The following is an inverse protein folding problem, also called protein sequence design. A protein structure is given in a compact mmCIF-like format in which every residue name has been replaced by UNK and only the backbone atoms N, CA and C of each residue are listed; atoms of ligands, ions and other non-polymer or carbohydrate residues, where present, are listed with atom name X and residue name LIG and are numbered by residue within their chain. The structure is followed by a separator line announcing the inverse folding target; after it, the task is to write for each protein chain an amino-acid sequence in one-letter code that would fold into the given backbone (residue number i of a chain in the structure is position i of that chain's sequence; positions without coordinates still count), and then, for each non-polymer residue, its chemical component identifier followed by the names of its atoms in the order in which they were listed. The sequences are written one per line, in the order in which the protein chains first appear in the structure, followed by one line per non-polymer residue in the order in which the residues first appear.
data_IF_293956218191
#
_entry.id   IF_293956218191
#
_cell.length_a   1.000
_cell.length_b   1.000
_cell.length_c   1.000
_cell.angle_alpha   90.00
_cell.angle_beta   90.00
_cell.angle_gamma   90.00
#
_symmetry.space_group_name_H-M   'P 1'
#
loop_
_entity.id
_entity.type
_entity.pdbx_description
1 polymer ?
#
# COMPACT_ATOMS: atom_id res chain seq x y z
N UNK A 1 6.67 -10.81 -15.90
CA UNK A 1 5.48 -10.70 -15.78
C UNK A 1 5.17 -10.13 -14.01
N UNK A 2 4.36 -9.48 -13.45
CA UNK A 2 4.11 -9.31 -12.34
C UNK A 2 3.16 -9.77 -11.64
N UNK A 3 3.42 -10.51 -10.88
CA UNK A 3 2.53 -11.51 -9.72
C UNK A 3 1.35 -10.53 -9.00
N UNK A 4 0.51 -11.28 -8.68
CA UNK A 4 -0.76 -10.43 -8.39
C UNK A 4 -1.67 -11.96 -7.53
N UNK A 5 -2.46 -11.72 -6.55
CA UNK A 5 -3.13 -12.89 -5.99
C UNK A 5 -4.00 -13.05 -7.42
N UNK A 6 -4.91 -14.45 -6.84
CA UNK A 6 -5.48 -14.64 -7.73
C UNK A 6 -7.06 -14.33 -7.25
N UNK A 7 -7.75 -13.62 -8.65
CA UNK A 7 -8.26 -12.98 -8.42
C UNK A 7 -9.88 -13.56 -9.41
N UNK A 8 -11.10 -13.50 -9.02
CA UNK A 8 -12.59 -13.63 -9.61
C UNK A 8 -13.45 -12.11 -9.71
N UNK A 9 -14.03 -11.96 -10.77
CA UNK A 9 -14.70 -11.23 -10.22
C UNK A 9 -16.38 -11.51 -10.03
N UNK A 10 -16.85 -11.20 -9.32
CA UNK A 10 -18.25 -12.02 -8.80
C UNK A 10 -19.33 -10.78 -9.11
N UNK A 11 -20.43 -11.12 -9.72
CA UNK A 11 -21.55 -10.42 -10.46
C UNK A 11 -22.83 -10.58 -9.33
N UNK A 12 -23.46 -9.72 -9.48
CA UNK A 12 -25.14 -9.14 -8.55
C UNK A 12 -26.16 -10.50 -9.28
N UNK A 13 -25.98 -11.62 -8.48
CA UNK A 13 -26.82 -12.73 -9.44
C UNK A 13 -26.44 -14.11 -9.63
N UNK A 14 -24.82 -14.25 -9.36
CA UNK A 14 -23.93 -15.10 -9.23
C UNK A 14 -24.50 -16.36 -8.40
N UNK A 15 -24.55 -17.34 -9.12
CA UNK A 15 -25.09 -18.41 -7.90
C UNK A 15 -23.72 -19.25 -7.74
N UNK A 16 -22.59 -19.37 -8.37
CA UNK A 16 -21.19 -20.03 -8.15
C UNK A 16 -20.42 -19.32 -7.31
N UNK A 17 -19.71 -19.93 -6.21
CA UNK A 17 -18.54 -19.35 -5.93
C UNK A 17 -17.15 -20.57 -6.32
N UNK A 18 -17.61 -20.72 -7.50
CA UNK A 18 -16.56 -21.34 -8.09
C UNK A 18 -15.29 -20.69 -8.52
N UNK A 19 -14.73 -20.44 -7.79
CA UNK A 19 -12.74 -19.30 -8.35
C UNK A 19 -11.90 -20.48 -7.39
N UNK A 20 -11.42 -20.86 -8.75
CA UNK A 20 -10.31 -21.94 -8.44
C UNK A 20 -9.07 -21.36 -8.05
N UNK A 21 -9.36 -21.30 -6.63
CA UNK A 21 -8.49 -20.88 -4.86
C UNK A 21 -9.41 -20.87 -3.60
N UNK A 22 -8.65 -20.93 -2.60
CA UNK A 22 -9.31 -21.72 -1.62
C UNK A 22 -9.40 -20.76 -0.54
N UNK A 23 -10.61 -21.05 0.43
CA UNK A 23 -10.82 -19.65 1.81
C UNK A 23 -9.69 -19.85 2.49
N UNK A 24 -9.12 -18.70 3.13
CA UNK A 24 -10.05 -17.53 3.15
C UNK A 24 -9.60 -16.35 2.01
N UNK A 25 -10.75 -15.50 1.49
CA UNK A 25 -10.47 -14.95 0.32
C UNK A 25 -10.80 -13.51 0.86
N UNK A 26 -10.50 -12.56 0.03
CA UNK A 26 -10.75 -11.15 0.04
C UNK A 26 -12.04 -10.81 -0.82
N UNK A 27 -12.95 -10.11 -0.30
CA UNK A 27 -13.94 -9.52 -0.97
C UNK A 27 -13.88 -7.80 -0.90
N UNK A 28 -13.86 -7.01 -2.43
CA UNK A 28 -13.63 -5.95 -2.33
C UNK A 28 -14.87 -5.24 -3.09
N UNK A 29 -15.54 -4.18 -3.35
CA UNK A 29 -15.97 -3.69 -4.39
C UNK A 29 -15.38 -3.10 -5.29
N UNK A 30 -15.96 -3.20 -6.41
CA UNK A 30 -15.13 -3.15 -7.72
C UNK A 30 -15.17 -1.48 -8.16
N UNK A 31 -16.41 -0.78 -7.97
CA UNK A 31 -16.57 1.01 -7.86
C UNK A 31 -16.27 1.33 -6.19
N UNK A 32 -15.47 1.48 -5.88
CA UNK A 32 -15.85 2.01 -4.22
C UNK A 32 -16.17 3.23 -4.27
N UNK A 33 -15.78 4.12 -4.81
CA UNK A 33 -17.06 5.29 -5.12
C UNK A 33 -18.45 5.34 -4.66
N UNK A 34 -19.07 4.48 -5.55
CA UNK A 34 -20.48 4.27 -5.69
C UNK A 34 -20.50 3.48 -4.74
N UNK A 35 -19.83 2.29 -3.99
CA UNK A 35 -20.24 1.34 -2.82
C UNK A 35 -20.31 1.96 -1.75
N UNK A 36 -19.23 3.73 -1.35
CA UNK A 36 -19.36 4.48 -0.25
C UNK A 36 -20.76 5.44 -0.10
N UNK A 37 -21.50 5.33 -1.46
CA UNK A 37 -22.74 6.52 -1.45
C UNK A 37 -23.95 6.04 -1.08
N UNK A 38 -24.19 4.41 -0.66
CA UNK A 38 -25.26 3.52 0.11
C UNK A 38 -24.43 2.75 0.83
N UNK A 39 -24.58 3.48 2.39
CA UNK A 39 -23.92 2.96 3.47
C UNK A 39 -24.66 1.77 4.18
N UNK A 40 -24.37 0.61 4.69
CA UNK A 40 -24.99 0.29 5.74
C UNK A 40 -24.17 -0.39 6.65
N UNK A 41 -25.25 -1.06 7.60
CA UNK A 41 -24.39 -1.48 8.88
C UNK A 41 -23.54 -2.46 9.01
N UNK A 42 -22.00 -2.21 9.56
CA UNK A 42 -20.80 -3.04 9.79
C UNK A 42 -20.03 -2.85 7.68
N UNK A 43 -20.52 -1.76 7.17
CA UNK A 43 -19.66 -1.11 5.61
C UNK A 43 -18.00 -1.36 5.91
N UNK A 44 -17.52 -1.80 5.43
CA UNK A 44 -16.05 -2.40 5.37
C UNK A 44 -15.56 -2.05 4.32
N UNK A 45 -14.34 -1.78 3.82
CA UNK A 45 -13.28 -1.37 2.46
C UNK A 45 -13.13 -2.51 2.11
N UNK A 46 -12.96 -3.69 3.07
CA UNK A 46 -12.51 -5.14 2.52
C UNK A 46 -13.48 -5.90 3.41
N UNK A 47 -13.94 -6.94 3.00
CA UNK A 47 -13.90 -8.27 4.21
C UNK A 47 -13.03 -9.76 3.43
N UNK A 48 -12.86 -10.31 4.55
CA UNK A 48 -12.70 -11.50 4.44
C UNK A 48 -13.15 -12.70 5.00
N UNK A 49 -14.03 -13.61 3.88
CA UNK A 49 -14.31 -14.51 3.85
C UNK A 49 -13.41 -15.86 4.43
N UNK A 50 -13.78 -16.75 5.71
CA UNK A 50 -12.96 -17.83 6.01
C UNK A 50 -13.53 -18.99 5.19
N UNK A 51 -14.24 -18.86 5.00
CA UNK A 51 -15.69 -20.25 4.38
C UNK A 51 -16.45 -19.65 3.17
N UNK A 52 -17.17 -20.38 2.67
CA UNK A 52 -18.53 -20.19 1.49
C UNK A 52 -19.58 -19.79 2.63
N UNK A 53 -20.08 -19.50 4.04
CA UNK A 53 -20.91 -19.32 4.43
C UNK A 53 -21.07 -17.93 4.68
N UNK A 54 -19.81 -17.68 5.18
CA UNK A 54 -18.83 -16.34 5.70
C UNK A 54 -19.18 -15.32 3.92
N UNK A 55 -18.95 -15.90 3.18
CA UNK A 55 -18.71 -15.01 1.68
C UNK A 55 -19.84 -14.75 1.36
N UNK A 56 -20.95 -16.35 1.20
CA UNK A 56 -22.40 -15.87 1.18
C UNK A 56 -23.23 -14.82 1.75
N UNK A 57 -22.97 -14.89 3.12
CA UNK A 57 -23.31 -13.72 4.39
C UNK A 57 -23.01 -12.41 3.55
N UNK A 58 -21.66 -12.21 3.51
CA UNK A 58 -20.92 -10.64 3.07
C UNK A 58 -21.67 -10.42 2.20
N UNK A 59 -21.51 -11.40 0.95
CA UNK A 59 -22.15 -10.81 -0.54
C UNK A 59 -23.57 -10.34 -0.55
N UNK A 60 -24.89 -11.12 0.13
CA UNK A 60 -25.89 -10.96 0.42
C UNK A 60 -25.76 -9.51 1.20
N UNK A 61 -25.34 -9.40 2.39
CA UNK A 61 -25.44 -7.96 2.94
C UNK A 61 -24.78 -7.06 2.17
N UNK A 62 -23.97 -7.15 0.99
CA UNK A 62 -23.61 -5.68 0.07
C UNK A 62 -24.37 -5.54 -1.02
N UNK A 63 -25.19 -6.66 -1.43
CA UNK A 63 -26.18 -6.95 -2.29
C UNK A 63 -27.77 -6.48 -2.05
N UNK A 64 -27.76 -6.30 -0.75
CA UNK A 64 -28.91 -6.15 0.12
C UNK A 64 -29.30 -4.37 -0.41
N UNK A 65 -28.69 -4.15 -0.15
CA UNK A 65 -28.38 -2.39 -0.99
C UNK A 65 -28.62 -1.92 -2.08
N UNK A 66 -28.47 -0.57 -2.69
CA UNK A 66 -28.17 -0.20 -3.91
C UNK A 66 -26.87 -0.58 -4.72
N UNK A 67 -25.99 -1.05 -3.71
CA UNK A 67 -24.45 -1.12 -4.66
C UNK A 67 -24.95 -2.23 -5.78
N UNK A 68 -24.74 -2.39 -7.11
CA UNK A 68 -25.06 -3.30 -8.04
C UNK A 68 -23.71 -3.55 -9.21
N UNK A 69 -22.99 -3.29 -8.95
CA UNK A 69 -21.38 -3.77 -9.30
C UNK A 69 -21.04 -4.57 -8.63
N UNK A 70 -20.08 -5.09 -9.29
CA UNK A 70 -18.99 -6.56 -9.21
C UNK A 70 -18.35 -6.43 -8.01
N UNK A 71 -18.10 -7.56 -7.84
CA UNK A 71 -16.90 -7.65 -6.08
C UNK A 71 -15.61 -8.44 -6.54
N UNK A 72 -14.88 -8.12 -6.28
CA UNK A 72 -13.52 -8.37 -6.76
C UNK A 72 -13.20 -9.19 -5.64
N UNK A 73 -13.06 -10.60 -5.68
CA UNK A 73 -12.58 -11.95 -4.64
C UNK A 73 -11.27 -12.19 -4.86
N UNK A 74 -10.48 -12.32 -4.07
CA UNK A 74 -8.95 -11.92 -4.40
C UNK A 74 -8.85 -13.28 -3.30
N UNK A 75 -7.63 -14.15 -3.84
CA UNK A 75 -7.08 -15.16 -2.63
C UNK A 75 -6.24 -14.09 -1.07
N UNK A 76 -6.38 -15.03 -0.22
CA UNK A 76 -6.18 -13.97 0.87
C UNK A 76 -4.43 -14.50 0.79
N UNK A 77 -4.09 -13.48 0.86
CA UNK A 77 -2.35 -13.32 1.03
C UNK A 77 -2.12 -13.52 2.78
N UNK A 78 -1.01 -14.54 3.12
CA UNK A 78 -1.24 -14.85 4.60
C UNK A 78 0.22 -13.87 5.02
N UNK A 79 -0.30 -13.46 6.51
CA UNK A 79 0.92 -12.59 7.29
C UNK A 79 0.64 -11.09 7.78
N UNK A 80 1.08 -10.40 8.81
CA UNK A 80 0.42 -9.27 9.13
C UNK A 80 1.02 -7.78 7.70
N UNK A 81 1.22 -7.01 9.12
CA UNK A 81 1.57 -5.73 8.39
C UNK A 81 3.24 -5.86 7.83
N UNK A 82 3.57 -6.10 8.35
CA UNK A 82 5.28 -6.40 7.85
C UNK A 82 5.40 -7.20 6.93
N UNK A 83 4.03 -8.21 6.36
CA UNK A 83 4.87 -8.74 5.14
C UNK A 83 4.27 -7.88 3.62
N UNK A 84 3.98 -6.30 3.87
CA UNK A 84 3.45 -5.34 3.07
C UNK A 84 4.40 -4.63 2.61
N UNK A 85 4.20 -4.40 1.42
CA UNK A 85 5.08 -3.09 0.69
C UNK A 85 4.99 -2.65 0.03
N UNK A 86 5.44 -1.44 -0.08
CA UNK A 86 5.08 -0.27 -0.78
C UNK A 86 6.03 0.48 -1.51
N UNK A 87 5.44 0.68 -3.03
CA UNK A 87 6.95 1.28 -4.11
C UNK A 87 6.00 2.92 -4.75
N UNK A 88 6.18 3.77 -4.05
CA UNK A 88 6.36 5.21 -5.17
C UNK A 88 7.46 4.97 -5.88
N UNK A 89 7.09 5.26 -6.82
CA UNK A 89 7.66 5.97 -8.40
C UNK A 89 7.01 6.77 -9.03
N UNK A 90 7.86 7.62 -9.69
CA UNK A 90 7.88 9.06 -10.69
C UNK A 90 8.44 8.53 -12.47
N UNK A 91 7.57 8.92 -13.39
CA UNK A 91 7.62 8.64 -14.41
C UNK A 91 7.84 10.16 -15.03
N UNK A 92 8.69 10.15 -15.94
CA UNK A 92 9.01 11.56 -16.32
C UNK A 92 7.65 11.78 -17.42
N UNK A 93 7.90 13.27 -18.23
CA UNK A 93 7.23 13.53 -19.75
C UNK A 93 7.30 12.39 -20.94
N UNK A 94 8.69 11.80 -20.84
CA UNK A 94 8.62 10.39 -21.54
C UNK A 94 8.83 9.14 -21.25
N UNK A 95 7.97 8.87 -20.33
CA UNK A 95 7.33 7.71 -19.62
C UNK A 95 8.85 6.90 -19.45
N UNK A 96 9.85 7.31 -18.85
CA UNK A 96 10.78 6.83 -18.43
C UNK A 96 10.79 7.47 -17.05
N UNK A 97 10.96 6.01 -15.81
CA UNK A 97 11.05 5.99 -14.44
C UNK A 97 12.49 6.65 -14.27
N UNK A 98 11.97 7.83 -13.41
CA UNK A 98 13.27 8.64 -12.55
C UNK A 98 13.19 8.22 -11.02
N UNK A 99 12.40 7.70 -10.41
CA UNK A 99 12.29 7.67 -9.25
C UNK A 99 11.84 6.96 -8.37
N UNK A 100 12.52 5.89 -7.69
CA UNK A 100 11.90 4.49 -7.29
C UNK A 100 12.25 4.35 -5.45
N UNK A 101 11.44 4.23 -4.81
CA UNK A 101 11.13 4.26 -3.68
C UNK A 101 10.53 3.05 -2.61
N UNK A 102 10.93 1.81 -2.63
CA UNK A 102 10.40 0.89 -1.89
C UNK A 102 10.66 0.64 -0.05
N UNK A 103 9.49 1.02 0.22
CA UNK A 103 9.06 1.02 1.56
C UNK A 103 8.77 -0.56 2.23
N UNK A 104 9.16 -1.00 3.45
CA UNK A 104 8.60 -2.16 4.22
C UNK A 104 7.88 -1.79 5.24
N UNK A 105 6.76 -2.09 5.40
CA UNK A 105 5.38 -1.59 5.92
C UNK A 105 5.69 -2.44 7.09
N UNK A 106 5.82 -1.57 8.17
CA UNK A 106 5.89 -2.25 9.83
C UNK A 106 4.96 -2.34 10.58
N UNK A 107 3.71 -1.50 10.50
CA UNK A 107 2.44 -1.18 11.17
C UNK A 107 1.48 -0.55 9.82
N UNK A 108 0.39 -0.39 10.28
CA UNK A 108 -0.72 0.05 9.36
C UNK A 108 -1.92 0.55 10.42
N UNK A 109 -2.73 1.12 10.09
CA UNK A 109 -3.69 1.85 10.92
C UNK A 109 -4.94 0.55 10.77
N UNK A 110 -5.53 -0.06 11.69
CA UNK A 110 -6.10 -0.85 11.41
C UNK A 110 -8.05 -0.27 12.13
N UNK A 111 -8.35 0.70 12.07
CA UNK A 111 -9.67 1.51 12.10
C UNK A 111 -10.35 1.13 10.92
N UNK A 112 -11.66 0.97 11.16
CA UNK A 112 -12.58 0.10 9.60
C UNK A 112 -12.48 1.42 8.50
N UNK A 113 -12.20 2.51 8.65
CA UNK A 113 -12.12 3.68 8.13
C UNK A 113 -10.63 4.05 7.26
N UNK A 114 -9.70 3.56 8.22
CA UNK A 114 -8.24 3.59 7.66
C UNK A 114 -7.06 2.83 7.58
N UNK A 115 -7.95 1.08 7.29
CA UNK A 115 -7.14 -0.18 7.22
C UNK A 115 -6.52 0.13 5.79
N UNK A 116 -5.32 -0.77 5.50
CA UNK A 116 -4.13 0.00 4.89
C UNK A 116 -3.88 0.91 4.57
N UNK A 117 -4.04 1.82 5.31
CA UNK A 117 -3.12 3.08 5.18
C UNK A 117 -1.52 2.55 6.47
N UNK A 118 -0.26 3.28 5.67
CA UNK A 118 0.92 3.09 6.84
C UNK A 118 0.53 4.13 7.41
N UNK A 119 1.53 3.11 8.84
CA UNK A 119 1.52 4.24 9.82
C UNK A 119 3.18 4.04 10.17
N UNK A 120 3.84 2.86 10.10
CA UNK A 120 5.58 3.11 10.19
C UNK A 120 6.19 2.00 8.58
N UNK A 121 7.04 2.96 8.06
CA UNK A 121 8.18 2.34 6.95
C UNK A 121 9.74 2.57 7.04
N UNK A 122 9.74 1.25 6.68
CA UNK A 122 11.51 1.49 6.64
C UNK A 122 11.68 0.99 5.22
N UNK A 123 12.32 1.94 4.52
CA UNK A 123 13.06 2.09 3.45
C UNK A 123 13.47 0.82 3.11
N UNK A 124 13.74 0.18 2.01
CA UNK A 124 14.47 -0.76 1.47
C UNK A 124 14.65 -1.52 -0.04
N UNK A 125 15.29 -1.83 -0.22
CA UNK A 125 16.17 -2.31 -1.80
C UNK A 125 15.96 -3.51 -2.32
N UNK A 126 15.04 -3.85 -3.28
CA UNK A 126 14.94 -5.06 -3.75
C UNK A 126 14.74 -5.12 -5.66
N UNK A 127 15.82 -5.20 -5.86
CA UNK A 127 16.20 -5.03 -7.30
C UNK A 127 15.31 -5.40 -8.46
N UNK A 128 15.29 -7.21 -8.05
CA UNK A 128 13.87 -7.43 -9.30
C UNK A 128 13.08 -7.38 -8.94
N UNK A 129 12.60 -7.01 -7.84
CA UNK A 129 11.04 -6.51 -7.85
C UNK A 129 10.91 -5.07 -8.43
N UNK A 130 11.80 -4.33 -8.26
CA UNK A 130 11.95 -2.63 -8.50
C UNK A 130 12.10 -2.82 -10.38
N UNK A 131 13.08 -3.28 -10.74
CA UNK A 131 13.19 -3.45 -12.26
C UNK A 131 12.27 -3.94 -13.06
N UNK A 132 11.23 -5.07 -12.35
CA UNK A 132 9.61 -5.81 -13.08
C UNK A 132 9.18 -4.36 -13.02
N UNK A 133 8.58 -3.56 -12.16
CA UNK A 133 7.58 -2.55 -11.97
C UNK A 133 8.51 -1.57 -12.86
N UNK A 134 9.18 -1.09 -12.82
CA UNK A 134 10.26 -0.21 -13.84
C UNK A 134 9.73 -0.39 -15.18
N UNK A 135 9.66 -1.38 -15.67
CA UNK A 135 9.93 -1.65 -16.94
C UNK A 135 8.01 -2.36 -17.70
N UNK A 136 7.20 -2.83 -16.44
CA UNK A 136 6.00 -2.55 -16.64
C UNK A 136 4.97 -1.01 -16.83
N UNK A 137 5.72 0.02 -15.95
CA UNK A 137 5.30 1.61 -16.08
C UNK A 137 5.83 1.91 -17.23
N UNK A 138 7.20 1.55 -18.12
CA UNK A 138 7.85 2.27 -19.21
C UNK A 138 7.36 1.39 -20.25
N UNK A 139 6.68 0.01 -20.30
CA UNK A 139 5.92 -0.41 -21.59
C UNK A 139 4.29 0.20 -21.56
N UNK A 140 3.96 0.54 -20.54
CA UNK A 140 2.45 0.63 -20.65
C UNK A 140 2.43 2.58 -21.02
N UNK A 141 4.10 3.11 -21.14
CA UNK A 141 3.98 4.47 -21.44
C UNK A 141 2.99 5.54 -20.20
N UNK A 142 3.68 4.88 -19.26
CA UNK A 142 2.96 5.88 -18.01
C UNK A 142 3.98 6.55 -17.29
N UNK A 143 2.95 8.08 -17.07
CA UNK A 143 3.62 9.26 -16.97
C UNK A 143 3.30 9.34 -15.69
N UNK A 144 3.95 10.30 -14.67
CA UNK A 144 3.28 10.67 -13.39
C UNK A 144 3.98 9.83 -12.19
N UNK A 145 3.21 10.15 -10.80
CA UNK A 145 3.41 9.14 -9.99
C UNK A 145 2.58 7.79 -10.07
N UNK A 146 2.92 7.31 -9.90
CA UNK A 146 2.47 5.95 -9.28
C UNK A 146 2.69 4.75 -7.76
N UNK A 147 2.05 4.69 -7.36
CA UNK A 147 2.04 4.02 -5.77
C UNK A 147 1.32 2.53 -5.65
N UNK A 148 2.10 1.60 -5.37
CA UNK A 148 1.89 -0.27 -5.91
C UNK A 148 1.45 -0.19 -4.43
N UNK A 149 0.72 -1.01 -4.40
CA UNK A 149 0.73 -1.76 -2.91
C UNK A 149 1.16 -3.37 -3.23
N UNK A 150 1.79 -3.79 -2.53
CA UNK A 150 2.03 -4.85 -2.63
C UNK A 150 2.48 -5.88 -1.75
N UNK A 151 2.55 -7.05 -1.78
CA UNK A 151 2.21 -8.32 -0.33
C UNK A 151 3.37 -9.02 -0.37
N UNK A 152 4.34 -9.51 0.12
CA UNK A 152 5.01 -10.52 0.46
C UNK A 152 4.44 -11.78 0.83
N UNK A 153 4.14 -13.04 -0.71
CA UNK A 153 3.39 -14.62 -0.26
C UNK A 153 4.24 -15.45 0.05
N UNK A 154 4.50 -16.04 1.56
CA UNK A 154 4.95 -16.26 2.13
C UNK A 154 5.26 -18.25 1.31
N UNK A 155 3.85 -18.49 0.57
CA UNK A 155 3.51 -20.01 0.19
C UNK A 155 4.72 -20.07 -1.13
N UNK A 156 5.08 -18.88 -1.62
CA UNK A 156 5.39 -19.18 -3.01
C UNK A 156 6.66 -18.50 -3.13
N UNK A 157 6.95 -17.31 -2.17
CA UNK A 157 8.19 -17.05 -1.68
C UNK A 157 8.38 -15.56 -3.17
N UNK A 158 6.99 -14.97 -3.54
CA UNK A 158 6.86 -14.01 -4.16
C UNK A 158 6.13 -12.82 -3.51
N UNK A 159 6.39 -11.67 -4.17
CA UNK A 159 5.79 -10.05 -4.09
C UNK A 159 4.74 -10.08 -5.05
N UNK A 160 3.13 -10.11 -4.52
CA UNK A 160 2.42 -9.64 -5.42
C UNK A 160 1.64 -8.55 -5.17
N UNK A 161 1.39 -7.57 -6.25
CA UNK A 161 0.90 -6.48 -6.87
C UNK A 161 -0.85 -6.42 -6.50
N UNK A 162 -1.46 -5.88 -5.26
CA UNK A 162 -2.94 -6.22 -5.40
C UNK A 162 -3.72 -4.86 -5.48
N UNK A 163 -2.70 -3.67 -6.00
CA UNK A 163 -3.54 -2.20 -5.84
C UNK A 163 -2.29 -1.64 -6.33
N UNK A 164 -2.77 -0.60 -7.86
CA UNK A 164 -2.10 0.62 -8.17
C UNK A 164 -2.71 1.43 -7.98
N UNK A 165 -1.79 2.97 -7.69
CA UNK A 165 -2.70 3.56 -7.19
C UNK A 165 -1.50 5.03 -8.47
N UNK A 166 -2.88 5.34 -9.33
CA UNK A 166 -2.17 6.33 -10.16
C UNK A 166 -2.23 7.78 -9.67
N UNK A 167 -1.77 7.86 -8.14
CA UNK A 167 -1.14 8.92 -7.56
C UNK A 167 -0.30 8.85 -6.18
N UNK A 168 0.39 10.21 -6.10
CA UNK A 168 0.90 10.14 -4.17
C UNK A 168 -0.02 9.22 -3.55
N UNK A 169 0.89 8.13 -2.76
CA UNK A 169 0.54 7.57 -1.65
C UNK A 169 -0.27 8.18 -0.35
N UNK A 170 -1.15 8.54 0.33
CA UNK A 170 -0.58 9.06 2.18
C UNK A 170 0.29 9.41 2.76
N UNK A 171 0.95 8.20 2.62
CA UNK A 171 2.26 8.10 2.85
C UNK A 171 3.40 8.89 2.44
N UNK A 172 3.27 9.16 1.71
CA UNK A 172 4.61 9.67 0.08
C UNK A 172 5.41 10.70 1.34
N UNK A 173 5.34 11.00 2.23
CA UNK A 173 6.44 11.56 2.96
C UNK A 173 7.36 10.57 3.29
N UNK A 174 7.60 9.21 3.28
CA UNK A 174 8.55 8.50 3.76
C UNK A 174 9.61 8.50 2.63
N UNK A 175 8.52 8.93 1.68
CA UNK A 175 10.11 9.27 -0.16
C UNK A 175 11.05 10.45 0.15
N UNK A 176 10.10 11.27 0.28
CA UNK A 176 11.05 13.17 0.72
C UNK A 176 11.70 12.73 1.54
N UNK A 177 11.57 12.19 2.95
CA UNK A 177 12.81 12.25 4.07
C UNK A 177 13.26 11.20 4.18
N UNK A 178 13.20 10.31 3.38
CA UNK A 178 14.70 9.85 2.91
C UNK A 178 15.60 10.17 1.77
N UNK A 179 15.38 11.43 1.28
CA UNK A 179 16.00 12.16 0.63
C UNK A 179 15.74 12.42 -0.99
N UNK A 180 14.05 11.87 -1.44
CA UNK A 180 13.51 12.07 -2.97
C UNK A 180 12.68 12.92 -2.75
N UNK A 181 12.61 14.18 -2.26
CA UNK A 181 11.67 15.12 -2.61
C UNK A 181 11.04 15.18 -3.77
N UNK A 182 9.56 14.72 -3.75
CA UNK A 182 8.60 14.10 -4.19
C UNK A 182 8.21 15.41 -5.54
N UNK A 183 8.02 16.79 -4.31
CA UNK A 183 7.93 18.00 -5.42
C UNK A 183 8.91 18.49 -6.34
N UNK A 184 10.00 18.25 -5.82
CA UNK A 184 11.33 18.48 -6.73
C UNK A 184 11.22 17.82 -8.33
N UNK A 185 10.58 16.48 -8.40
CA UNK A 185 10.72 15.28 -9.65
C UNK A 185 9.52 16.22 -10.43
N UNK A 186 8.53 16.77 -9.90
CA UNK A 186 7.72 17.64 -10.68
C UNK A 186 7.92 19.22 -11.28
N UNK A 187 8.37 19.60 -10.80
CA UNK A 187 8.84 21.07 -10.83
C UNK A 187 10.19 20.94 -11.95
N UNK A 188 11.15 20.36 -11.64
CA UNK A 188 12.18 19.91 -12.57
C UNK A 188 11.33 19.62 -13.53
N UNK A 189 10.70 18.38 -13.62
CA UNK A 189 9.98 17.50 -15.08
C UNK A 189 8.92 18.59 -15.86
N UNK A 190 8.39 19.48 -15.28
CA UNK A 190 7.24 19.68 -15.56
C UNK A 190 7.40 21.16 -15.73
N UNK A 191 7.83 21.87 -15.21
CA UNK A 191 8.18 23.29 -15.31
C UNK A 191 9.16 23.76 -15.64
N UNK A 192 10.39 22.62 -15.59
CA UNK A 192 11.59 23.53 -16.12
C UNK A 192 12.38 22.39 -16.91
N UNK A 193 11.18 21.99 -17.43
CA UNK A 193 11.82 20.87 -18.76
C UNK A 193 13.42 19.89 -18.88
N UNK A 194 13.58 19.94 -17.64
CA UNK A 194 15.34 19.22 -17.15
C UNK A 194 15.06 17.98 -17.51
N UNK A 195 16.40 17.07 -18.10
CA UNK A 195 15.99 15.81 -18.05
C UNK A 195 16.77 15.11 -16.29
N UNK A 196 15.78 14.07 -16.55
CA UNK A 196 16.36 13.48 -14.72
C UNK A 196 16.74 11.96 -14.96
N UNK A 197 17.87 12.03 -13.88
CA UNK A 197 18.34 11.04 -13.84
C UNK A 197 17.50 9.59 -12.78
N UNK A 198 17.59 8.78 -13.30
CA UNK A 198 17.16 7.64 -12.28
C UNK A 198 17.60 7.28 -11.34
N UNK A 199 17.06 7.97 -10.02
CA UNK A 199 17.06 7.75 -8.67
C UNK A 199 16.67 6.24 -7.92
N UNK A 200 17.14 5.88 -7.45
CA UNK A 200 16.76 4.65 -6.47
C UNK A 200 16.85 4.87 -4.93
N UNK A 201 15.99 4.42 -4.22
CA UNK A 201 16.59 4.90 -2.65
C UNK A 201 16.88 3.33 -2.68
N UNK A 202 18.12 3.48 -1.74
CA UNK A 202 19.01 2.61 -1.28
C UNK A 202 19.02 1.78 -0.15
N UNK A 203 19.29 2.91 0.57
CA UNK A 203 19.70 3.15 1.79
C UNK A 203 18.30 3.14 3.05
N UNK A 204 18.23 2.49 4.05
CA UNK A 204 17.45 2.18 4.71
C UNK A 204 17.07 3.58 5.87
N UNK A 205 15.82 4.19 5.42
CA UNK A 205 15.14 4.84 6.23
C UNK A 205 14.00 4.74 6.61
N UNK A 206 13.80 5.28 8.36
CA UNK A 206 12.48 4.58 8.89
C UNK A 206 11.37 6.27 8.95
N UNK A 207 10.38 6.25 8.63
CA UNK A 207 9.14 7.09 8.59
C UNK A 207 8.14 6.45 9.64
N UNK A 208 7.62 7.55 10.13
CA UNK A 208 6.29 6.99 11.34
C UNK A 208 5.19 8.32 11.05
N UNK A 209 3.83 7.96 11.69
CA UNK A 209 2.88 9.08 11.89
C UNK A 209 2.33 8.59 13.65
N UNK A 210 2.97 7.67 13.75
CA UNK A 210 2.34 6.65 15.69
C UNK A 210 3.69 7.04 16.86
N UNK A 211 3.89 7.73 17.47
CA UNK A 211 4.95 7.41 18.86
C UNK A 211 5.83 5.84 18.56
N UNK A 212 7.10 6.30 18.27
CA UNK A 212 7.80 4.86 18.55
C UNK A 212 7.27 3.99 19.80
N UNK A 213 6.85 4.00 20.29
CA UNK A 213 6.46 3.42 21.69
C UNK A 213 4.87 2.31 21.30
N UNK A 214 4.14 2.97 20.23
CA UNK A 214 3.46 2.15 19.56
C UNK A 214 4.01 1.18 18.63
N UNK A 215 4.77 1.29 17.99
CA UNK A 215 5.35 0.90 16.46
C UNK A 215 6.30 -0.27 17.49
N UNK A 216 7.00 -0.01 18.82
CA UNK A 216 7.50 -1.05 19.72
C UNK A 216 6.73 -2.16 19.96
N UNK A 217 5.55 -1.53 20.49
CA UNK A 217 4.52 -2.18 20.81
C UNK A 217 3.85 -3.71 20.18
N UNK A 218 3.54 -2.68 18.89
CA UNK A 218 2.84 -3.16 18.23
C UNK A 218 3.15 -3.88 17.07
N UNK A 219 4.67 -3.76 16.27
CA UNK A 219 5.53 -4.45 15.42
C UNK A 219 5.61 -5.85 16.26
N UNK A 220 5.61 -6.64 15.65
CA UNK A 220 5.99 -8.49 16.37
C UNK A 220 7.30 -8.92 16.18
N UNK A 221 7.67 -8.57 14.48
CA UNK A 221 9.31 -8.76 14.98
C UNK A 221 10.19 -8.14 15.39
N UNK A 222 10.72 -9.04 16.27
CA UNK A 222 11.90 -8.26 17.13
C UNK A 222 13.16 -7.35 16.20
N UNK A 223 13.11 -8.16 15.20
CA UNK A 223 14.53 -7.97 14.24
C UNK A 223 13.99 -6.63 13.78
N UNK A 224 13.32 -6.22 13.09
CA UNK A 224 12.36 -5.02 12.53
C UNK A 224 12.39 -3.98 14.00
N UNK A 225 12.09 -4.32 15.17
CA UNK A 225 12.14 -3.10 16.13
C UNK A 225 13.51 -3.04 16.32
N UNK A 226 14.24 -3.64 16.54
CA UNK A 226 15.40 -3.75 16.32
C UNK A 226 16.81 -2.45 15.67
N UNK A 227 16.08 -2.90 14.24
CA UNK A 227 16.63 -2.09 12.81
C UNK A 227 15.54 -0.53 13.07
N UNK A 228 14.76 -0.38 13.10
CA UNK A 228 13.94 0.89 13.78
C UNK A 228 14.94 1.54 14.61
N UNK A 229 15.33 0.52 15.93
CA UNK A 229 15.84 1.32 17.09
C UNK A 229 17.46 1.76 16.75
N UNK A 230 17.83 1.19 15.73
CA UNK A 230 19.46 1.56 14.88
C UNK A 230 19.25 2.60 14.06
N UNK A 231 18.24 2.79 13.08
CA UNK A 231 17.81 3.85 12.67
C UNK A 231 17.77 5.44 13.15
N UNK A 232 17.33 4.94 14.40
CA UNK A 232 16.86 6.39 15.40
C UNK A 232 18.07 7.22 16.03
N UNK A 233 18.88 6.07 16.60
CA UNK A 233 20.21 5.93 16.65
C UNK A 233 21.44 7.05 15.96
N UNK A 234 21.10 6.37 14.77
CA UNK A 234 21.86 7.00 13.43
C UNK A 234 21.27 8.28 12.62
N UNK A 235 20.09 8.74 13.62
CA UNK A 235 19.47 9.90 13.11
C UNK A 235 18.84 10.33 11.94
N UNK A 236 18.47 8.31 11.29
CA UNK A 236 17.80 8.11 9.74
C UNK A 236 16.63 7.76 10.24
N UNK A 237 15.55 8.89 10.73
CA UNK A 237 14.50 8.91 11.17
C UNK A 237 13.50 10.08 10.80
N UNK A 238 12.18 9.85 10.44
CA UNK A 238 11.44 11.36 10.52
C UNK A 238 9.99 10.79 11.07
N UNK A 239 9.23 12.18 10.98
CA UNK A 239 7.69 11.84 11.06
C UNK A 239 7.09 12.80 10.68
N UNK A 240 5.77 12.43 9.91
CA UNK A 240 5.09 13.76 9.57
C UNK A 240 4.32 14.15 10.10
N UNK A 241 4.07 13.84 11.72
CA UNK A 241 4.20 14.69 12.64
C UNK A 241 4.78 15.91 13.32
N UNK A 242 4.79 16.92 13.70
CA UNK A 242 5.65 17.96 14.68
C UNK A 242 5.27 17.52 16.09
N UNK A 243 5.42 16.19 16.60
CA UNK A 243 4.97 16.28 17.87
C UNK A 243 5.52 16.97 19.29
N UNK A 244 6.36 17.44 18.55
CA UNK A 244 7.71 18.39 19.06
C UNK A 244 7.27 19.49 19.40
N UNK A 245 6.67 20.35 17.93
CA UNK A 245 6.26 21.60 17.71
C UNK A 245 5.11 21.93 18.02
N UNK A 246 4.10 21.04 17.45
CA UNK A 246 2.99 21.44 17.19
C UNK A 246 1.77 21.45 18.35
N UNK A 247 2.23 20.59 19.58
CA UNK A 247 2.49 20.05 21.04
C UNK A 247 2.76 20.73 21.99
N UNK A 248 3.41 21.80 22.14
CA UNK A 248 4.32 21.97 22.95
C UNK A 248 3.57 23.41 24.02
N UNK A 249 2.38 23.39 24.02
CA UNK A 249 1.70 23.99 24.48
C UNK A 249 0.58 23.44 24.88
N UNK A 250 0.08 22.27 24.62
CA UNK A 250 -1.44 21.99 24.87
C UNK A 250 -1.93 20.27 25.51
N UNK A 251 -0.19 20.28 26.00
CA UNK A 251 -0.31 18.43 27.19
C UNK A 251 0.47 18.92 28.08
N UNK A 252 0.43 20.52 28.97
CA UNK A 252 0.33 20.30 30.64
C UNK A 252 -0.54 20.37 31.43
#
# INVERSE_FOLDING_TARGET
GLDYPKTYIFSKGDKTTDFKFDYPVIIKPSDSVLYWQFPFEGMNKAYVAKDKDEFIEITNKIYSGKYNKSLIIQDFIPGDDSYMRVLTCYSDRNAKVKMMCLGHVLLEEHTPTAIGNHAAIITEFNEELMNKIKTFLEDINYVGFSNFDIKYDSRDNKYKLFEINLRQGRSNYYVTSSGNNIAKYVVKDRILEKNLDLKVQKEPFYWHVVPNAVVFKYVKDKELVNKVKKLISQGKEATSFGYNRDLEGNFK
#
